data_IF_457895059035
#
_entry.id   IF_457895059035
#
_cell.length_a   1.000
_cell.length_b   1.000
_cell.length_c   1.000
_cell.angle_alpha   90.00
_cell.angle_beta   90.00
_cell.angle_gamma   90.00
#
_symmetry.space_group_name_H-M   'P 1'
#
loop_
_entity.id
_entity.type
_entity.pdbx_description
1 polymer ?
#
# COMPACT_ATOMS: atom_id res chain seq x y z
N UNK A 1 8.48 -9.27 17.11
CA UNK A 1 9.04 -7.47 16.43
C UNK A 1 10.87 -7.61 16.08
N UNK A 2 11.28 -8.13 16.35
CA UNK A 2 12.78 -8.74 15.74
C UNK A 2 12.35 -8.88 14.44
N UNK A 3 12.03 -9.95 14.02
CA UNK A 3 11.41 -10.05 12.28
C UNK A 3 10.70 -8.83 11.72
N UNK A 4 9.81 -8.23 12.11
CA UNK A 4 8.98 -6.99 10.93
C UNK A 4 10.63 -5.96 11.07
N UNK A 5 10.90 -5.91 12.24
CA UNK A 5 12.51 -5.08 12.03
C UNK A 5 13.16 -5.51 10.64
N UNK A 6 13.53 -6.46 10.92
CA UNK A 6 14.63 -7.42 9.78
C UNK A 6 14.15 -7.05 8.77
N UNK A 7 12.29 -7.42 8.56
CA UNK A 7 12.18 -6.75 7.07
C UNK A 7 12.12 -5.71 6.08
N UNK A 8 11.74 -4.83 7.26
CA UNK A 8 11.44 -3.14 7.01
C UNK A 8 12.48 -3.01 6.43
N UNK A 9 14.24 -3.34 6.86
CA UNK A 9 15.35 -2.92 6.12
C UNK A 9 15.25 -2.79 4.45
N UNK A 10 14.62 -3.84 4.09
CA UNK A 10 14.53 -4.01 2.63
C UNK A 10 13.37 -3.05 1.96
N UNK A 11 12.98 -2.33 2.48
CA UNK A 11 12.36 -0.79 2.25
C UNK A 11 13.08 0.73 2.43
N UNK A 12 13.43 0.52 4.06
CA UNK A 12 14.12 1.57 4.22
C UNK A 12 15.14 1.93 4.80
N UNK A 13 16.38 2.45 4.04
CA UNK A 13 17.80 2.63 4.62
C UNK A 13 18.18 3.34 5.86
N UNK A 14 16.99 4.20 6.23
CA UNK A 14 17.22 4.52 7.84
C UNK A 14 16.88 3.97 9.27
N UNK A 15 18.31 3.11 9.17
CA UNK A 15 18.05 2.24 10.53
C UNK A 15 17.71 2.55 11.57
N UNK A 16 17.78 3.63 11.75
CA UNK A 16 17.19 4.69 12.95
C UNK A 16 15.36 4.61 12.97
N UNK A 17 15.21 4.97 11.87
CA UNK A 17 13.78 5.34 11.80
C UNK A 17 13.04 3.70 11.49
N UNK A 18 13.66 2.49 11.45
CA UNK A 18 12.87 1.15 11.42
C UNK A 18 12.67 0.63 12.51
N UNK A 19 12.93 0.62 13.75
CA UNK A 19 12.29 0.42 14.95
C UNK A 19 11.27 0.89 15.59
N UNK A 20 11.61 2.42 15.49
CA UNK A 20 9.76 2.83 15.89
C UNK A 20 8.68 2.64 14.33
N UNK A 21 9.37 2.46 13.15
CA UNK A 21 7.72 2.65 11.87
C UNK A 21 7.49 0.99 13.11
N UNK A 22 8.62 -0.18 12.60
CA UNK A 22 7.82 -1.06 13.04
C UNK A 22 6.84 -1.52 14.43
N UNK A 23 7.19 -0.84 15.51
CA UNK A 23 6.05 -0.71 16.30
C UNK A 23 5.33 0.24 15.94
N UNK A 24 4.78 0.90 15.51
CA UNK A 24 3.59 1.88 15.07
C UNK A 24 2.65 0.44 13.92
N UNK A 25 3.47 -0.08 12.75
CA UNK A 25 3.05 -0.80 12.38
C UNK A 25 2.11 -1.87 13.16
N UNK A 26 3.16 -2.37 13.97
CA UNK A 26 2.47 -3.29 14.65
C UNK A 26 0.73 -2.92 15.53
N UNK A 27 1.31 -1.61 15.92
CA UNK A 27 0.35 -1.09 16.74
C UNK A 27 -1.10 -0.35 15.55
N UNK A 28 -0.77 0.19 14.39
CA UNK A 28 -2.03 0.35 13.87
C UNK A 28 -2.41 -1.12 13.45
N UNK A 29 -1.57 -2.38 12.51
CA UNK A 29 -2.53 -3.75 12.39
C UNK A 29 -3.22 -4.54 13.68
N UNK A 30 -2.71 -4.13 15.01
CA UNK A 30 -3.70 -4.81 15.93
C UNK A 30 -4.85 -3.61 16.46
N UNK A 31 -4.58 -2.58 16.52
CA UNK A 31 -5.78 -1.62 16.37
C UNK A 31 -6.79 -1.31 15.51
N UNK A 32 -6.42 -1.62 14.38
CA UNK A 32 -7.25 -1.50 12.61
C UNK A 32 -7.12 0.17 12.60
N UNK A 33 -7.07 1.17 13.78
CA UNK A 33 -7.25 2.74 13.64
C UNK A 33 -6.22 2.89 15.02
N UNK A 34 -5.42 3.90 14.55
CA UNK A 34 -5.01 4.56 15.89
C UNK A 34 -4.77 6.17 15.66
N UNK A 35 -4.30 6.84 16.58
CA UNK A 35 -4.78 8.64 17.03
C UNK A 35 -3.16 9.02 16.38
N UNK A 36 -2.83 9.87 15.79
CA UNK A 36 -1.88 10.63 16.02
C UNK A 36 -0.63 10.62 17.20
N UNK A 37 -1.67 11.33 18.28
CA UNK A 37 -1.28 10.91 19.99
C UNK A 37 -0.61 9.11 20.43
N UNK A 38 -1.25 8.30 19.64
CA UNK A 38 -1.15 7.08 19.73
C UNK A 38 0.23 6.52 19.27
N UNK A 39 0.30 7.24 17.95
CA UNK A 39 1.95 7.16 17.09
C UNK A 39 2.44 8.00 17.81
N UNK A 40 2.60 8.95 18.35
CA UNK A 40 3.29 10.16 19.09
C UNK A 40 3.96 9.05 20.10
N UNK A 41 3.37 8.37 21.18
CA UNK A 41 3.86 7.93 22.31
C UNK A 41 5.09 6.89 22.04
N UNK A 42 5.11 5.93 20.43
CA UNK A 42 5.87 5.58 20.29
C UNK A 42 7.16 6.04 19.30
N UNK A 43 6.70 7.26 18.55
CA UNK A 43 8.28 7.78 17.34
C UNK A 43 8.51 8.86 18.49
N UNK A 44 8.43 9.40 19.69
CA UNK A 44 8.68 10.36 20.00
C UNK A 44 9.19 11.14 19.61
N UNK A 45 10.39 12.10 19.32
CA UNK A 45 10.56 13.35 18.41
C UNK A 45 10.37 13.27 17.25
N UNK A 46 10.70 12.20 16.75
CA UNK A 46 10.59 11.73 15.04
C UNK A 46 9.28 11.23 14.59
N UNK A 47 8.13 11.50 15.19
CA UNK A 47 7.25 11.04 14.75
C UNK A 47 6.70 11.81 13.47
N UNK A 48 6.98 13.14 13.55
CA UNK A 48 6.41 13.46 12.41
C UNK A 48 6.92 13.00 10.67
N UNK A 49 8.89 12.38 11.10
CA UNK A 49 9.09 12.61 10.21
C UNK A 49 8.77 10.61 9.73
N UNK A 50 8.94 10.14 10.89
CA UNK A 50 8.05 8.47 10.73
C UNK A 50 7.00 8.76 9.91
N UNK A 51 6.42 9.48 10.27
CA UNK A 51 4.46 9.41 9.54
C UNK A 51 4.59 10.25 8.32
N UNK A 52 5.61 10.64 7.94
CA UNK A 52 5.72 11.45 6.68
C UNK A 52 6.31 10.30 6.12
N UNK A 53 7.34 9.76 6.08
CA UNK A 53 7.60 8.37 5.97
C UNK A 53 6.59 7.20 5.30
N UNK A 54 6.13 7.03 6.86
CA UNK A 54 4.89 5.82 6.16
C UNK A 54 4.05 6.48 5.37
N UNK A 55 3.66 7.42 5.14
CA UNK A 55 2.79 8.26 4.31
C UNK A 55 3.04 7.70 2.54
N UNK A 56 4.57 8.30 2.80
CA UNK A 56 5.06 8.57 1.59
C UNK A 56 5.05 6.92 0.97
N UNK A 57 5.28 5.81 1.59
CA UNK A 57 5.34 4.37 1.24
C UNK A 57 4.02 3.78 1.74
N UNK A 58 2.95 4.37 1.54
CA UNK A 58 1.82 4.17 1.99
C UNK A 58 1.59 3.14 2.75
N UNK A 59 2.07 2.91 3.72
CA UNK A 59 2.07 1.90 4.93
C UNK A 59 0.90 1.84 6.04
N UNK A 60 0.85 3.91 5.79
CA UNK A 60 -0.06 4.34 6.84
C UNK A 60 -0.43 5.32 6.52
N UNK A 61 -1.35 5.49 6.21
CA UNK A 61 -2.83 6.23 5.62
C UNK A 61 -3.66 7.57 6.68
N UNK A 62 -3.66 8.34 6.34
CA UNK A 62 -4.72 9.45 7.04
C UNK A 62 -6.22 8.78 6.74
N UNK A 63 -7.55 8.34 7.67
CA UNK A 63 -8.45 8.17 7.84
C UNK A 63 -9.28 9.60 7.14
N UNK A 64 -8.50 10.81 7.31
CA UNK A 64 -9.27 12.34 6.81
C UNK A 64 -8.94 12.14 5.36
N UNK A 65 -10.47 12.34 4.80
CA UNK A 65 -9.76 12.61 3.49
C UNK A 65 -10.95 14.10 3.13
N UNK A 66 -9.88 14.46 1.70
CA UNK A 66 -10.57 16.00 1.52
C UNK A 66 -12.07 15.58 0.48
N UNK A 67 -12.00 14.87 -0.80
CA UNK A 67 -12.79 14.89 -1.63
C UNK A 67 -13.00 13.44 -1.58
N UNK A 68 -12.41 12.14 -2.01
CA UNK A 68 -12.65 10.71 -2.31
C UNK A 68 -11.25 10.37 -1.30
N UNK A 69 -11.63 8.83 -1.13
CA UNK A 69 -10.60 7.77 -0.94
C UNK A 69 -9.72 7.55 -1.09
N UNK A 70 -8.97 8.43 -2.36
CA UNK A 70 -7.76 8.13 -3.48
C UNK A 70 -7.05 8.97 -1.61
N UNK A 71 -5.87 7.63 -2.66
CA UNK A 71 -4.42 8.09 -1.30
C UNK A 71 -4.00 9.69 -1.70
N UNK A 72 -4.06 10.06 -2.62
CA UNK A 72 -3.51 11.53 -2.53
C UNK A 72 -4.94 12.80 -2.52
N UNK A 73 -5.94 12.22 -1.87
CA UNK A 73 -7.06 12.92 -1.33
C UNK A 73 -6.40 12.89 0.70
N UNK A 74 -5.64 12.20 0.55
CA UNK A 74 -6.12 11.80 2.35
C UNK A 74 -5.04 13.02 3.24
N UNK A 75 -5.67 13.30 3.83
CA UNK A 75 -5.21 14.84 4.80
C UNK A 75 -4.36 14.28 5.98
N UNK A 76 -3.21 14.41 5.80
CA UNK A 76 -2.08 14.25 6.60
C UNK A 76 -1.83 15.28 7.52
N UNK A 77 -2.32 15.05 9.17
CA UNK A 77 -2.19 16.37 10.09
C UNK A 77 -2.18 15.38 11.15
N UNK A 78 -0.38 16.59 11.54
CA UNK A 78 -0.04 16.00 12.41
C UNK A 78 -0.66 16.99 13.96
N UNK A 79 -1.64 16.42 14.55
CA UNK A 79 -2.24 17.19 15.26
C UNK A 79 -3.05 15.79 16.15
N UNK A 80 -3.33 15.84 17.66
CA UNK A 80 -3.84 15.06 18.57
C UNK A 80 -4.89 15.13 17.92
N UNK A 81 -5.70 13.86 18.14
CA UNK A 81 -6.70 12.84 17.66
C UNK A 81 -7.03 12.47 16.20
N UNK A 82 -6.41 13.32 15.35
CA UNK A 82 -5.87 12.41 13.90
C UNK A 82 -6.02 11.31 13.84
N UNK A 83 -6.74 10.38 12.77
CA UNK A 83 -6.97 8.94 12.79
C UNK A 83 -6.15 8.79 11.68
N UNK A 84 -5.22 7.14 11.64
CA UNK A 84 -4.75 6.43 10.82
C UNK A 84 -5.14 5.64 10.76
N UNK A 85 -4.94 4.64 9.54
CA UNK A 85 -5.32 3.39 9.25
C UNK A 85 -4.00 2.71 8.24
N UNK A 86 -4.53 1.55 8.45
CA UNK A 86 -3.17 0.99 7.26
C UNK A 86 -4.00 0.72 5.93
N UNK A 87 -3.77 0.05 4.90
CA UNK A 87 -4.37 -0.30 3.38
C UNK A 87 -4.50 -1.76 4.15
N UNK A 88 -5.40 -2.58 3.31
CA UNK A 88 -5.49 -3.80 4.12
C UNK A 88 -4.12 -5.15 3.73
N UNK A 89 -4.13 -4.37 2.22
CA UNK A 89 -2.57 -5.62 1.51
C UNK A 89 -1.11 -5.00 2.51
N UNK A 90 -1.08 -4.30 3.24
CA UNK A 90 0.26 -3.68 4.08
C UNK A 90 -0.31 -4.72 5.75
N UNK A 91 -1.31 -4.68 5.93
CA UNK A 91 -1.63 -5.64 6.87
C UNK A 91 -1.45 -6.99 6.86
N UNK A 92 -1.69 -7.51 5.40
CA UNK A 92 -0.95 -8.97 5.30
C UNK A 92 0.94 -8.67 5.42
N UNK A 93 1.78 -7.86 4.63
CA UNK A 93 3.01 -7.59 4.85
C UNK A 93 3.10 -7.56 6.22
N UNK A 94 2.83 -6.64 6.58
CA UNK A 94 3.40 -6.60 8.35
C UNK A 94 3.10 -8.03 8.99
N UNK A 95 1.66 -8.81 8.82
CA UNK A 95 1.63 -10.18 9.64
C UNK A 95 2.42 -11.47 9.09
N UNK A 96 2.87 -11.23 7.92
CA UNK A 96 3.85 -12.29 6.95
C UNK A 96 5.38 -11.98 7.57
N UNK A 97 5.69 -10.67 7.34
CA UNK A 97 6.81 -9.90 7.98
C UNK A 97 7.31 -10.01 9.28
N UNK A 98 6.45 -10.46 10.35
CA UNK A 98 6.67 -10.76 11.82
C UNK A 98 6.56 -11.85 12.06
N UNK A 99 6.14 -12.72 11.06
CA UNK A 99 6.09 -14.56 11.12
C UNK A 99 7.39 -15.16 10.52
N UNK A 100 7.97 -14.34 9.29
CA UNK A 100 9.28 -14.79 8.49
C UNK A 100 10.42 -14.18 8.58
N UNK A 101 10.40 -12.39 9.44
CA UNK A 101 11.18 -11.70 8.89
C UNK A 101 11.48 -11.40 7.57
N UNK A 102 10.90 -11.62 6.59
CA UNK A 102 10.99 -11.35 4.88
C UNK A 102 9.85 -10.04 5.20
N UNK A 103 10.25 -9.18 4.06
CA UNK A 103 9.39 -8.51 3.21
C UNK A 103 9.00 -8.96 2.10
N UNK A 104 7.48 -9.74 1.85
CA UNK A 104 7.27 -10.86 0.69
C UNK A 104 5.80 -10.65 0.18
N UNK A 105 6.04 -9.06 -0.57
CA UNK A 105 4.92 -8.92 -1.73
C UNK A 105 3.99 -10.03 -2.27
N UNK A 106 4.67 -11.08 -2.51
CA UNK A 106 3.89 -12.16 -3.25
C UNK A 106 3.31 -13.23 -2.41
N UNK A 107 3.78 -13.32 -1.32
CA UNK A 107 3.20 -13.99 -0.50
C UNK A 107 1.54 -13.16 0.37
N UNK A 108 2.39 -12.11 -0.06
CA UNK A 108 1.04 -11.28 1.23
C UNK A 108 -0.63 -10.85 0.02
N UNK A 109 0.26 -10.86 -1.27
CA UNK A 109 -0.81 -10.65 -2.37
C UNK A 109 -1.83 -11.80 -2.75
N UNK A 110 -1.34 -13.20 -2.71
CA UNK A 110 -1.48 -14.59 -2.64
C UNK A 110 -2.64 -14.47 -1.74
N UNK A 111 -2.41 -14.13 -0.54
CA UNK A 111 -3.14 -14.23 0.65
C UNK A 111 -4.20 -13.28 1.06
N UNK A 112 -4.03 -12.03 0.34
CA UNK A 112 -5.59 -11.17 0.72
C UNK A 112 -6.44 -11.71 -0.81
N UNK A 113 -5.71 -11.91 -1.49
CA UNK A 113 -6.47 -12.61 -2.91
C UNK A 113 -6.99 -14.17 -2.57
N UNK A 114 -6.65 -14.78 -1.87
CA UNK A 114 -7.18 -16.03 -0.93
C UNK A 114 -8.70 -15.49 -0.14
N UNK A 115 -8.07 -14.65 0.81
CA UNK A 115 -9.17 -14.33 1.86
C UNK A 115 -10.62 -13.29 0.75
N UNK A 116 -10.11 -12.69 0.02
CA UNK A 116 -11.52 -12.54 -0.96
C UNK A 116 -12.18 -13.65 -1.64
N UNK A 117 -11.22 -14.94 -1.90
CA UNK A 117 -12.11 -16.02 -2.36
C UNK A 117 -12.04 -15.64 -3.66
N UNK A 118 -10.76 -15.46 -4.06
CA UNK A 118 -10.31 -15.54 -5.44
C UNK A 118 -9.44 -16.54 -5.91
N UNK A 119 -10.03 -17.77 -6.98
CA UNK A 119 -9.26 -18.63 -6.98
C UNK A 119 -7.95 -18.10 -8.28
N UNK A 120 -7.69 -17.57 -8.96
CA UNK A 120 -6.33 -16.97 -9.28
C UNK A 120 -5.17 -16.24 -8.69
N UNK A 121 -5.40 -16.34 -7.33
CA UNK A 121 -4.61 -15.79 -7.02
C UNK A 121 -3.18 -16.03 -6.88
N UNK A 122 -2.27 -16.38 -7.34
CA UNK A 122 -1.07 -17.06 -8.19
C UNK A 122 -0.81 -15.68 -9.31
N UNK A 123 -1.78 -16.10 -10.27
CA UNK A 123 -1.74 -15.38 -11.66
C UNK A 123 -2.03 -13.38 -11.62
N UNK A 124 -2.80 -13.02 -10.49
CA UNK A 124 -2.83 -12.08 -9.52
C UNK A 124 -1.25 -11.52 -9.08
N UNK A 125 -0.84 -12.05 -8.68
CA UNK A 125 0.81 -12.13 -8.32
C UNK A 125 1.43 -11.56 -9.13
N UNK A 126 1.16 -12.79 -9.77
CA UNK A 126 2.36 -12.46 -11.36
C UNK A 126 1.73 -11.07 -12.26
N UNK A 127 0.78 -10.77 -11.55
CA UNK A 127 0.21 -9.27 -12.49
C UNK A 127 0.23 -8.33 -12.05
N UNK A 128 0.50 -8.18 -10.52
CA UNK A 128 0.95 -6.43 -9.72
C UNK A 128 2.73 -6.79 -10.14
N UNK A 129 3.48 -7.92 -10.13
CA UNK A 129 4.37 -7.86 -10.23
C UNK A 129 4.71 -7.12 -11.58
N UNK A 130 4.01 -7.20 -12.85
CA UNK A 130 4.16 -6.93 -14.26
C UNK A 130 3.45 -5.25 -14.16
N UNK A 131 2.85 -5.34 -13.21
CA UNK A 131 2.15 -3.91 -12.99
C UNK A 131 3.55 -2.94 -12.41
N UNK A 132 4.17 -3.52 -11.56
CA UNK A 132 5.36 -2.94 -10.95
C UNK A 132 6.57 -2.74 -12.34
N UNK A 133 6.47 -3.77 -12.26
CA UNK A 133 7.56 -3.26 -14.24
C UNK A 133 7.28 -2.38 -14.74
N UNK A 134 6.16 -2.34 -15.17
CA UNK A 134 5.47 -1.51 -16.22
C UNK A 134 5.33 0.04 -15.83
N UNK A 135 5.22 0.07 -14.41
CA UNK A 135 4.69 1.35 -13.33
C UNK A 135 5.82 2.76 -13.93
N UNK A 136 5.86 3.44 -14.16
CA UNK A 136 6.93 4.82 -14.13
C UNK A 136 6.97 5.66 -12.70
N UNK A 137 7.76 5.51 -11.61
CA UNK A 137 7.18 6.56 -10.60
C UNK A 137 5.57 6.00 -9.88
N UNK A 138 5.69 4.51 -10.11
CA UNK A 138 4.76 4.06 -8.93
C UNK A 138 3.53 4.10 -9.83
N UNK A 139 3.30 4.90 -10.74
CA UNK A 139 1.68 5.23 -11.76
C UNK A 139 1.44 4.29 -12.63
N UNK A 140 0.46 4.02 -12.96
CA UNK A 140 0.33 3.08 -14.39
C UNK A 140 -1.13 3.32 -14.70
N UNK A 141 -1.72 3.56 -16.17
CA UNK A 141 -2.65 3.51 -16.48
C UNK A 141 -3.44 2.62 -16.74
N UNK A 142 -4.92 2.92 -16.43
CA UNK A 142 -5.93 1.95 -16.46
C UNK A 142 -5.77 1.09 -18.02
N UNK A 143 -5.79 1.49 -19.01
CA UNK A 143 -5.09 0.96 -19.87
C UNK A 143 -3.53 -0.10 -20.52
N UNK A 144 -2.71 -0.08 -19.43
CA UNK A 144 -1.69 -1.14 -19.66
C UNK A 144 -1.78 -2.20 -18.53
N UNK A 145 -2.72 -1.59 -16.91
CA UNK A 145 -3.75 -2.91 -16.44
C UNK A 145 -4.40 -3.82 -17.12
N UNK A 146 -5.47 -3.36 -18.36
CA UNK A 146 -6.27 -4.17 -19.11
C UNK A 146 -5.38 -4.94 -20.16
N UNK A 147 -4.32 -4.05 -20.54
CA UNK A 147 -3.40 -5.14 -21.50
C UNK A 147 -2.61 -6.54 -20.85
N UNK A 148 -2.45 -6.08 -19.52
CA UNK A 148 -1.43 -6.77 -18.95
C UNK A 148 -2.67 -8.33 -18.16
N UNK A 149 -3.74 -7.50 -17.83
CA UNK A 149 -4.81 -8.35 -17.42
C UNK A 149 -4.94 -9.69 -18.96
N UNK A 150 -5.19 -9.22 -20.17
CA UNK A 150 -5.18 -9.86 -21.02
C UNK A 150 -4.05 -11.28 -21.74
N UNK A 151 -2.89 -10.40 -21.83
CA UNK A 151 -1.66 -11.34 -21.91
C UNK A 151 -1.82 -12.14 -21.11
N UNK A 152 -1.90 -12.09 -19.27
CA UNK A 152 -1.92 -13.04 -18.90
C UNK A 152 -3.31 -13.55 -18.45
N UNK A 153 -4.18 -13.80 -19.45
CA UNK A 153 -5.41 -14.56 -20.07
C UNK A 153 -6.62 -14.74 -18.35
N UNK A 154 -6.10 -13.55 -17.38
CA UNK A 154 -7.03 -13.89 -16.32
C UNK A 154 -8.85 -13.91 -16.34
N UNK A 155 -9.55 -14.89 -15.95
CA UNK A 155 -11.01 -15.07 -16.15
C UNK A 155 -11.94 -13.87 -15.87
N UNK A 156 -11.64 -13.09 -14.95
CA UNK A 156 -12.05 -11.93 -14.23
C UNK A 156 -12.04 -11.18 -15.24
N UNK A 157 -13.01 -9.74 -15.58
CA UNK A 157 -13.06 -8.72 -16.59
C UNK A 157 -11.82 -7.90 -16.20
N UNK A 158 -10.76 -6.86 -16.44
CA UNK A 158 -10.30 -6.32 -16.04
C UNK A 158 -11.31 -5.05 -15.09
N UNK A 159 -12.02 -4.99 -15.51
CA UNK A 159 -12.72 -3.57 -14.32
C UNK A 159 -12.94 -4.12 -12.97
N UNK A 160 -13.09 -5.50 -12.87
CA UNK A 160 -13.17 -6.32 -11.58
C UNK A 160 -11.96 -6.62 -11.28
N UNK A 161 -10.86 -7.00 -11.72
CA UNK A 161 -9.78 -6.95 -10.96
C UNK A 161 -9.04 -5.32 -10.71
N UNK A 162 -9.50 -4.33 -11.25
CA UNK A 162 -9.21 -3.17 -11.23
C UNK A 162 -9.93 -2.56 -9.71
N UNK A 163 -11.30 -3.43 -9.34
CA UNK A 163 -11.96 -2.86 -7.90
C UNK A 163 -11.00 -4.06 -7.08
N UNK A 164 -11.04 -5.13 -7.69
CA UNK A 164 -10.54 -5.77 -6.43
C UNK A 164 -9.10 -5.49 -6.08
N UNK A 165 -8.12 -5.05 -6.73
CA UNK A 165 -7.11 -4.46 -6.47
C UNK A 165 -6.96 -3.21 -5.79
N UNK A 166 -8.10 -2.26 -6.11
CA UNK A 166 -8.21 -1.20 -4.92
C UNK A 166 -8.74 -1.56 -3.64
N UNK A 167 -9.50 -2.21 -3.82
CA UNK A 167 -10.27 -2.91 -2.30
C UNK A 167 -9.09 -3.69 -1.43
N UNK A 168 -7.87 -4.42 -1.94
CA UNK A 168 -6.63 -5.03 -1.44
C UNK A 168 -5.99 -3.70 -0.62
N UNK A 169 -6.05 -2.36 -1.43
CA UNK A 169 -5.02 -1.53 -1.07
C UNK A 169 -3.85 -1.74 -1.91
N UNK A 170 -3.77 -2.48 -3.12
CA UNK A 170 -2.75 -2.43 -3.98
C UNK A 170 -2.26 -1.54 -4.78
N UNK A 171 -3.29 -1.08 -5.17
CA UNK A 171 -3.51 0.33 -6.17
C UNK A 171 -4.78 1.52 -5.83
N UNK A 172 -4.55 2.54 -5.75
CA UNK A 172 -5.50 3.78 -6.06
C UNK A 172 -5.71 4.40 -6.77
N UNK A 173 -6.31 5.12 -7.20
CA UNK A 173 -6.70 6.35 -8.07
C UNK A 173 -5.66 7.60 -8.21
N UNK A 174 -5.61 8.06 -9.21
CA UNK A 174 -4.52 9.40 -9.35
C UNK A 174 -5.24 10.65 -10.60
N UNK A 175 -6.24 10.99 -9.52
CA UNK A 175 -7.27 11.69 -10.26
C UNK A 175 -6.46 13.46 -10.48
N UNK A 176 -5.88 14.23 -9.65
CA UNK A 176 -4.87 15.35 -9.37
C UNK A 176 -4.23 15.88 -10.74
N UNK A 177 -3.84 14.94 -11.93
CA UNK A 177 -3.35 15.18 -12.68
C UNK A 177 -4.24 14.67 -14.26
N UNK A 178 -5.19 15.38 -14.11
CA UNK A 178 -6.37 15.83 -15.64
C UNK A 178 -4.96 15.80 -16.97
N UNK A 179 -4.18 16.32 -17.16
CA UNK A 179 -2.97 16.77 -17.77
C UNK A 179 -1.91 15.25 -18.32
N UNK A 180 -2.43 14.63 -17.35
CA UNK A 180 -1.64 13.54 -17.84
C UNK A 180 -2.35 12.09 -18.12
N UNK A 181 -3.55 12.12 -17.23
CA UNK A 181 -4.66 11.67 -17.71
C UNK A 181 -5.09 11.81 -19.25
N UNK A 182 -5.13 13.41 -19.61
CA UNK A 182 -5.41 13.48 -21.06
C UNK A 182 -4.72 13.13 -22.18
N UNK A 183 -3.22 12.59 -21.50
CA UNK A 183 -2.01 12.33 -22.48
C UNK A 183 -2.23 11.05 -22.21
N UNK A 184 -2.48 9.98 -21.15
CA UNK A 184 -2.59 8.86 -21.26
C UNK A 184 -4.32 8.07 -22.11
N UNK A 185 -4.98 8.83 -22.06
CA UNK A 185 -6.40 8.58 -22.84
C UNK A 185 -7.09 7.80 -21.64
N UNK A 186 -6.49 7.21 -20.97
CA UNK A 186 -7.39 6.28 -19.60
C UNK A 186 -6.88 6.64 -18.22
N UNK A 187 -7.71 6.41 -17.59
CA UNK A 187 -7.11 6.65 -15.32
C UNK A 187 -6.26 6.45 -15.21
N UNK A 188 -6.08 6.76 -14.60
CA UNK A 188 -4.41 6.52 -13.91
C UNK A 188 -4.47 6.54 -12.20
N UNK A 189 -3.76 5.41 -12.18
CA UNK A 189 -3.51 4.95 -11.09
C UNK A 189 -1.71 4.96 -10.21
N UNK A 190 -2.09 5.14 -8.78
CA UNK A 190 -0.82 4.81 -8.12
C UNK A 190 -0.82 3.59 -7.57
N UNK A 191 0.43 2.96 -7.65
CA UNK A 191 0.77 1.26 -7.25
C UNK A 191 1.30 1.49 -5.76
N UNK A 192 0.62 0.58 -4.40
CA UNK A 192 1.49 0.87 -3.34
C UNK A 192 2.96 1.14 -3.48
N UNK A 193 3.98 1.73 -2.92
CA UNK A 193 5.17 1.86 -3.44
C UNK A 193 6.44 0.17 -3.17
N UNK A 194 5.67 0.02 -1.88
CA UNK A 194 6.08 -1.00 -1.04
C UNK A 194 5.83 -3.07 -1.27
N UNK A 195 5.28 -2.49 -2.79
CA UNK A 195 4.99 -3.68 -3.29
C UNK A 195 5.63 -4.24 -4.57
N UNK A 196 6.64 -3.27 -4.87
CA UNK A 196 7.74 -3.12 -6.08
C UNK A 196 9.21 -2.74 -5.43
N UNK A 197 9.40 -3.29 -3.90
CA UNK A 197 10.72 -3.94 -3.81
C UNK A 197 11.36 -5.12 -3.98
#
# INVERSE_FOLDING_TARGET
MKNLKEALKCIIDDSVLVRPLAEILDLVCSKGMVTYGQIKEVGGADTDELLLLAYELRLIIPVKTLRTSAWEDRLLEFINGALYEVPNIIRHLVTNAKNTGCWDPGGAIEKIFEDMDVEESTRITYLVEELCRLSECHKISAWQIKKACRELKLSRSPDTLIADLKAAGIISPKLKVISEVRRARAPLYEISPVLCV
#
